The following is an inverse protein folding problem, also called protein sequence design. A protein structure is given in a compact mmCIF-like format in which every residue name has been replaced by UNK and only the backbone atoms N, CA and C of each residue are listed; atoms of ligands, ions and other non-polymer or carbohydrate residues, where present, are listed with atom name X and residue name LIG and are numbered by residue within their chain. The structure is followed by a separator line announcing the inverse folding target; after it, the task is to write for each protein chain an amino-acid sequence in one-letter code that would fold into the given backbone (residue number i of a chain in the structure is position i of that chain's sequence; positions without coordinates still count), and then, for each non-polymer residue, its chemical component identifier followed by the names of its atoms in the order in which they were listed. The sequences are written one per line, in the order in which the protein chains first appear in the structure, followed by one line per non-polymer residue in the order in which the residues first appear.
data_IF_802020750819
#
_entry.id   IF_802020750819
#
_cell.length_a   1.000
_cell.length_b   1.000
_cell.length_c   1.000
_cell.angle_alpha   90.00
_cell.angle_beta   90.00
_cell.angle_gamma   90.00
#
_symmetry.space_group_name_H-M   'P 1'
#
loop_
_entity.id
_entity.type
_entity.pdbx_description
1 polymer ?
#
# COMPACT_ATOMS: atom_id res chain seq x y z
N UNK A 1 21.74 -45.02 -43.39
CA UNK A 1 20.88 -44.08 -43.04
C UNK A 1 20.56 -43.66 -41.68
N UNK A 2 20.21 -44.45 -40.94
CA UNK A 2 19.09 -44.18 -39.32
C UNK A 2 20.25 -43.80 -38.50
N UNK A 3 21.74 -44.27 -38.54
CA UNK A 3 23.15 -44.01 -37.89
C UNK A 3 22.98 -42.77 -37.45
N UNK A 4 23.30 -42.28 -38.97
CA UNK A 4 23.36 -40.21 -39.00
C UNK A 4 22.58 -39.87 -38.14
N UNK A 5 21.18 -40.14 -38.45
CA UNK A 5 20.49 -38.95 -38.18
C UNK A 5 20.34 -39.39 -36.51
N UNK A 6 20.36 -40.43 -35.71
CA UNK A 6 20.76 -40.39 -34.24
C UNK A 6 22.19 -39.80 -33.45
N UNK A 7 23.31 -39.84 -34.42
CA UNK A 7 23.71 -39.01 -34.05
C UNK A 7 23.94 -37.99 -34.42
N UNK A 8 23.54 -37.42 -35.44
CA UNK A 8 22.95 -35.55 -35.59
C UNK A 8 22.07 -35.38 -34.43
N UNK A 9 20.51 -35.50 -34.20
CA UNK A 9 19.76 -36.12 -32.74
C UNK A 9 20.50 -35.82 -31.56
N UNK A 10 21.24 -36.44 -31.24
CA UNK A 10 22.56 -36.64 -30.11
C UNK A 10 23.17 -35.53 -29.78
N UNK A 11 23.90 -35.18 -30.90
CA UNK A 11 24.54 -33.89 -31.23
C UNK A 11 24.39 -32.35 -30.35
N UNK A 12 23.12 -32.55 -31.71
CA UNK A 12 22.39 -31.14 -31.29
C UNK A 12 21.35 -30.89 -30.38
N UNK A 13 20.30 -31.99 -29.78
CA UNK A 13 19.82 -31.71 -28.71
C UNK A 13 20.16 -32.02 -27.63
N UNK A 14 21.32 -32.82 -26.81
CA UNK A 14 21.94 -32.89 -25.67
C UNK A 14 22.31 -31.63 -25.17
N UNK A 15 22.83 -30.66 -25.93
CA UNK A 15 23.01 -29.39 -24.75
C UNK A 15 22.36 -28.60 -24.43
N UNK A 16 21.12 -28.59 -25.25
CA UNK A 16 19.43 -27.75 -24.82
C UNK A 16 19.28 -28.68 -24.27
N UNK A 17 19.08 -29.60 -24.18
CA UNK A 17 18.62 -30.84 -22.91
C UNK A 17 18.93 -30.19 -21.46
N UNK A 18 20.52 -30.39 -21.50
CA UNK A 18 21.67 -30.24 -20.21
C UNK A 18 21.07 -28.86 -19.93
N UNK A 19 20.98 -28.18 -20.44
CA UNK A 19 21.15 -26.30 -20.17
C UNK A 19 19.37 -26.39 -19.44
N UNK A 20 18.33 -26.76 -20.16
CA UNK A 20 17.02 -26.71 -19.66
C UNK A 20 16.71 -27.67 -18.48
N UNK A 21 17.67 -28.56 -18.21
CA UNK A 21 17.75 -29.46 -16.92
C UNK A 21 18.11 -28.86 -15.78
N UNK A 22 19.17 -28.18 -16.08
CA UNK A 22 20.21 -27.43 -15.38
C UNK A 22 19.36 -26.30 -14.83
N UNK A 23 18.37 -25.93 -15.69
CA UNK A 23 17.54 -24.18 -14.95
C UNK A 23 16.55 -24.65 -14.20
N UNK A 24 16.03 -26.12 -14.68
CA UNK A 24 15.12 -26.61 -14.08
C UNK A 24 15.16 -27.05 -12.72
N UNK A 25 16.55 -27.49 -12.25
CA UNK A 25 16.82 -28.05 -11.21
C UNK A 25 17.52 -26.88 -10.47
N UNK A 26 17.92 -25.95 -10.82
CA UNK A 26 18.20 -24.82 -10.42
C UNK A 26 17.01 -23.67 -9.50
N UNK A 27 15.88 -23.79 -10.19
CA UNK A 27 14.90 -23.27 -9.98
C UNK A 27 13.90 -24.36 -8.62
N UNK A 28 13.94 -25.33 -9.01
CA UNK A 28 13.80 -26.28 -7.84
C UNK A 28 14.48 -26.25 -6.96
N UNK A 29 15.52 -26.38 -6.54
CA UNK A 29 16.41 -25.95 -5.35
C UNK A 29 16.26 -24.63 -4.63
N UNK A 30 15.76 -23.35 -5.33
CA UNK A 30 15.73 -22.36 -4.72
C UNK A 30 13.96 -22.24 -4.07
N UNK A 31 13.16 -23.37 -4.54
CA UNK A 31 12.01 -23.44 -4.12
C UNK A 31 11.55 -24.19 -2.38
N UNK A 32 13.03 -24.95 -2.95
CA UNK A 32 12.32 -25.96 -1.48
C UNK A 32 13.26 -25.91 -0.66
N UNK A 33 14.45 -24.88 -0.17
CA UNK A 33 14.83 -24.47 1.13
C UNK A 33 14.21 -23.93 2.34
N UNK A 34 14.25 -24.59 3.14
CA UNK A 34 13.35 -24.54 4.89
C UNK A 34 13.90 -22.92 4.79
N UNK A 35 12.83 -22.19 5.44
CA UNK A 35 13.61 -20.77 5.20
C UNK A 35 14.00 -20.59 6.60
N UNK A 36 15.76 -20.07 6.39
CA UNK A 36 16.71 -19.91 7.59
C UNK A 36 16.41 -18.95 8.86
N UNK A 37 16.83 -19.46 9.99
CA UNK A 37 16.50 -18.78 10.60
C UNK A 37 16.30 -17.29 10.62
N UNK A 38 17.52 -16.74 9.62
CA UNK A 38 17.04 -14.75 9.85
C UNK A 38 15.74 -14.90 9.18
N UNK A 39 15.05 -15.91 8.10
CA UNK A 39 13.69 -15.63 7.52
C UNK A 39 12.88 -15.43 8.59
N UNK A 40 12.78 -16.27 9.19
CA UNK A 40 11.71 -16.19 10.89
C UNK A 40 11.77 -15.05 11.32
N UNK A 41 13.01 -14.36 11.70
CA UNK A 41 13.40 -12.57 12.42
C UNK A 41 12.62 -11.66 11.46
N UNK A 42 12.80 -12.01 9.95
CA UNK A 42 12.49 -10.98 8.69
C UNK A 42 10.99 -11.00 9.20
N UNK A 43 10.41 -12.23 8.88
CA UNK A 43 8.75 -12.20 9.18
C UNK A 43 7.93 -12.09 10.71
N UNK A 44 8.90 -11.80 11.32
CA UNK A 44 8.57 -11.66 12.79
C UNK A 44 8.31 -10.27 13.15
N UNK A 45 9.73 -9.60 12.19
CA UNK A 45 9.51 -8.08 12.60
C UNK A 45 8.84 -7.59 11.55
N UNK A 46 8.24 -7.93 10.18
CA UNK A 46 7.71 -7.40 9.56
C UNK A 46 5.87 -8.16 10.08
N UNK A 47 6.03 -8.71 10.40
CA UNK A 47 4.38 -8.84 11.40
C UNK A 47 3.77 -8.11 12.25
N UNK A 48 5.46 -7.54 13.43
CA UNK A 48 5.26 -5.85 14.44
C UNK A 48 4.98 -5.46 13.74
N UNK A 49 5.59 -5.05 12.20
CA UNK A 49 4.96 -3.97 11.89
C UNK A 49 4.08 -3.62 11.40
N UNK A 50 3.40 -4.59 10.56
CA UNK A 50 2.12 -4.39 10.02
C UNK A 50 1.01 -4.25 11.10
N UNK A 51 1.17 -5.17 12.25
CA UNK A 51 0.42 -5.00 13.65
C UNK A 51 0.21 -3.16 13.85
N UNK A 52 1.87 -3.10 14.21
CA UNK A 52 1.65 -1.59 14.49
C UNK A 52 0.94 -0.47 13.14
N UNK A 53 1.17 -0.67 11.85
CA UNK A 53 0.26 -0.24 11.18
C UNK A 53 -1.07 -0.04 11.47
N UNK A 54 -1.54 -1.05 11.32
CA UNK A 54 -3.12 -1.55 11.28
C UNK A 54 -3.67 -0.44 13.03
N UNK A 55 -2.89 -0.94 13.51
CA UNK A 55 -2.98 -0.10 15.11
C UNK A 55 -2.83 1.50 14.70
N UNK A 56 -2.35 1.88 13.95
CA UNK A 56 -1.89 3.53 13.65
C UNK A 56 -3.24 4.01 12.97
N UNK A 57 -3.69 3.17 11.73
CA UNK A 57 -5.01 3.17 10.97
C UNK A 57 -6.30 3.07 12.11
N UNK A 58 -6.29 2.34 12.65
CA UNK A 58 -7.25 2.41 14.09
C UNK A 58 -7.14 3.74 14.48
N UNK A 59 -6.63 4.23 15.04
CA UNK A 59 -6.83 5.29 15.71
C UNK A 59 -7.00 6.65 15.12
N UNK A 60 -6.39 6.65 14.05
CA UNK A 60 -6.86 7.82 12.81
C UNK A 60 -8.36 7.68 12.58
N UNK A 61 -8.93 6.38 12.49
CA UNK A 61 -10.30 6.43 12.40
C UNK A 61 -10.83 6.90 13.18
N UNK A 62 -10.43 6.26 14.72
CA UNK A 62 -11.42 6.32 16.04
C UNK A 62 -11.30 8.03 15.94
N UNK A 63 -10.19 8.50 16.01
CA UNK A 63 -10.07 10.27 16.07
C UNK A 63 -11.20 11.00 14.76
N UNK A 64 -11.31 10.62 13.99
CA UNK A 64 -11.88 11.08 12.54
C UNK A 64 -13.27 10.84 13.40
N UNK A 65 -13.85 9.84 14.35
CA UNK A 65 -15.47 9.15 14.50
C UNK A 65 -15.76 7.87 13.41
N UNK A 66 -14.95 7.96 12.84
CA UNK A 66 -14.92 6.37 12.38
C UNK A 66 -14.86 5.07 12.98
N UNK A 67 -15.43 3.99 12.67
CA UNK A 67 -15.44 2.50 13.39
C UNK A 67 -13.15 2.33 12.45
N UNK A 68 -13.17 2.09 14.05
CA UNK A 68 -11.50 1.56 13.99
C UNK A 68 -11.44 0.19 13.10
N UNK A 69 -12.27 -0.65 13.29
CA UNK A 69 -12.32 -1.93 12.75
C UNK A 69 -12.17 -1.91 11.33
N UNK A 70 -12.48 -0.41 10.66
CA UNK A 70 -12.40 -0.55 8.84
C UNK A 70 -11.06 -0.73 9.10
N UNK A 71 -10.29 -0.55 9.55
CA UNK A 71 -8.78 -0.07 9.06
C UNK A 71 -7.77 -1.75 8.49
N UNK A 72 -8.78 -2.98 9.05
CA UNK A 72 -8.68 -4.20 8.67
C UNK A 72 -9.37 -4.84 7.25
N UNK A 73 -10.41 -4.22 6.98
CA UNK A 73 -10.93 -4.38 5.54
C UNK A 73 -10.58 -3.51 4.41
N UNK A 74 -9.39 -4.27 3.60
CA UNK A 74 -9.09 -3.45 2.61
C UNK A 74 -9.66 -2.47 2.37
N UNK A 75 -10.68 -2.52 1.37
CA UNK A 75 -11.79 -1.79 0.03
C UNK A 75 -12.86 -0.96 1.43
N UNK A 76 -12.90 -1.31 2.23
CA UNK A 76 -13.86 -0.60 3.36
C UNK A 76 -12.67 0.44 3.84
N UNK A 77 -11.82 0.26 3.90
CA UNK A 77 -10.49 1.61 4.30
C UNK A 77 -10.85 2.10 3.94
N UNK A 78 -10.57 2.10 2.31
CA UNK A 78 -10.43 3.36 1.16
C UNK A 78 -12.03 4.53 1.24
N UNK A 79 -13.14 3.23 1.56
CA UNK A 79 -14.16 4.27 1.35
C UNK A 79 -14.37 4.94 2.96
N UNK A 80 -13.72 4.60 3.98
CA UNK A 80 -13.88 5.41 5.45
C UNK A 80 -12.38 6.73 5.27
N UNK A 81 -11.60 6.65 4.31
CA UNK A 81 -11.10 7.25 4.40
C UNK A 81 -11.44 8.60 3.00
N UNK A 82 -12.25 8.45 2.29
CA UNK A 82 -13.01 9.23 1.67
C UNK A 82 -14.33 9.88 2.46
N UNK A 83 -14.65 9.09 3.10
CA UNK A 83 -15.45 9.36 4.41
C UNK A 83 -15.29 10.65 5.11
N UNK A 84 -13.91 10.71 5.64
CA UNK A 84 -13.10 11.61 6.35
C UNK A 84 -12.59 12.57 5.51
N UNK A 85 -12.09 12.61 4.65
CA UNK A 85 -11.79 13.65 3.55
C UNK A 85 -13.01 14.54 3.45
N UNK A 86 -13.92 13.42 3.44
CA UNK A 86 -15.34 14.35 3.04
C UNK A 86 -15.74 14.02 1.27
N UNK A 87 -14.91 13.10 0.29
CA UNK A 87 -14.70 12.88 -1.32
C UNK A 87 -16.01 11.84 -0.78
N UNK A 88 -17.01 11.54 -1.85
CA UNK A 88 -18.21 11.08 -2.30
C UNK A 88 -17.33 9.56 -2.19
N UNK A 89 -18.50 8.57 -1.66
CA UNK A 89 -17.90 6.98 -2.02
C UNK A 89 -17.25 6.53 -3.31
N UNK A 90 -17.71 6.91 -4.63
CA UNK A 90 -17.47 6.73 -6.08
C UNK A 90 -15.78 6.85 -6.19
N UNK A 91 -15.32 7.72 -5.16
CA UNK A 91 -14.05 7.62 -5.13
C UNK A 91 -12.77 6.42 -5.33
N UNK A 92 -13.38 5.58 -4.44
CA UNK A 92 -12.76 4.47 -4.49
C UNK A 92 -12.75 3.70 -6.02
N UNK A 93 -14.03 4.39 -6.67
CA UNK A 93 -13.59 3.60 -7.90
C UNK A 93 -12.35 4.24 -8.85
N UNK A 94 -12.22 5.16 -8.92
CA UNK A 94 -11.69 6.26 -9.53
C UNK A 94 -9.85 5.64 -8.69
N UNK A 95 -9.79 5.58 -7.50
CA UNK A 95 -8.17 5.16 -6.72
C UNK A 95 -8.22 3.59 -7.30
N UNK A 96 -9.52 2.60 -7.56
CA UNK A 96 -9.26 1.52 -8.31
C UNK A 96 -8.71 1.30 -9.40
N UNK A 97 -8.81 2.51 -10.55
CA UNK A 97 -8.10 2.55 -11.93
C UNK A 97 -7.30 3.95 -11.78
N UNK A 98 -6.82 4.64 -11.31
CA UNK A 98 -5.65 5.43 -11.34
C UNK A 98 -5.65 5.87 -9.84
N UNK A 99 -4.87 4.50 -8.99
CA UNK A 99 -4.35 4.48 -8.12
C UNK A 99 -2.97 5.39 -7.54
N UNK A 100 -2.31 6.11 -8.35
CA UNK A 100 -1.69 6.61 -8.04
C UNK A 100 -1.86 8.87 -7.65
N UNK A 101 -2.33 8.84 -8.37
CA UNK A 101 -2.96 10.38 -8.66
C UNK A 101 -4.13 10.71 -7.82
N UNK A 102 -5.01 9.53 -7.29
CA UNK A 102 -6.21 9.38 -6.49
C UNK A 102 -5.49 9.64 -4.72
N UNK A 103 -4.43 8.50 -4.46
CA UNK A 103 -3.55 7.98 -3.50
C UNK A 103 -3.53 9.61 -2.80
N UNK A 104 -2.29 10.22 -4.09
CA UNK A 104 -1.52 11.74 -3.76
C UNK A 104 -2.86 12.52 -2.96
N UNK A 105 -3.70 12.91 -3.94
CA UNK A 105 -4.63 13.68 -3.63
C UNK A 105 -5.41 13.18 -2.01
N UNK A 106 -5.89 12.19 -2.30
CA UNK A 106 -6.44 11.69 -0.59
C UNK A 106 -5.66 11.68 0.68
N UNK A 107 -3.71 11.25 0.42
CA UNK A 107 -3.41 11.10 1.65
C UNK A 107 -2.93 12.96 2.04
N UNK A 108 -2.99 14.33 0.87
CA UNK A 108 -3.02 15.67 1.18
C UNK A 108 -4.26 15.98 2.10
N UNK A 109 -5.33 15.16 1.27
CA UNK A 109 -6.64 16.27 1.99
C UNK A 109 -6.89 15.01 3.18
N UNK A 110 -6.19 13.91 3.52
CA UNK A 110 -6.21 13.38 5.00
C UNK A 110 -5.45 14.09 5.78
N UNK A 111 -4.20 14.83 5.68
CA UNK A 111 -3.36 15.71 6.13
C UNK A 111 -3.92 16.83 7.06
N UNK A 112 -4.78 17.28 5.91
CA UNK A 112 -5.83 18.61 5.96
C UNK A 112 -6.30 18.72 6.77
N UNK A 113 -6.93 17.69 6.97
CA UNK A 113 -8.33 17.16 8.02
C UNK A 113 -7.88 16.96 9.49
N UNK A 114 -6.69 16.42 9.51
CA UNK A 114 -5.91 16.47 10.94
C UNK A 114 -5.19 18.18 10.72
N UNK A 115 -4.84 18.86 10.34
CA UNK A 115 -4.74 20.15 10.69
C UNK A 115 -3.45 20.61 10.36
N UNK A 116 -2.77 19.67 9.36
CA UNK A 116 -1.33 19.48 9.21
C UNK A 116 -1.04 19.93 7.50
N UNK A 117 -0.14 20.50 7.44
CA UNK A 117 -0.18 21.20 6.05
C UNK A 117 0.14 20.31 5.01
N UNK A 118 0.10 20.99 3.44
CA UNK A 118 0.69 19.84 2.19
C UNK A 118 1.88 19.23 2.73
N UNK A 119 3.11 19.38 3.28
CA UNK A 119 4.64 18.80 3.60
C UNK A 119 4.15 17.51 3.93
N UNK A 120 3.43 17.76 5.21
CA UNK A 120 3.02 16.45 5.70
C UNK A 120 2.07 15.09 5.14
N UNK A 121 1.35 15.49 3.89
CA UNK A 121 0.29 15.06 2.88
C UNK A 121 1.68 14.59 2.14
N UNK A 122 2.76 15.09 1.44
CA UNK A 122 3.60 14.61 0.96
C UNK A 122 4.47 13.51 1.66
N UNK A 123 4.68 13.85 3.12
CA UNK A 123 5.63 12.76 3.69
C UNK A 123 4.39 11.50 3.81
N UNK A 124 3.38 11.45 4.06
CA UNK A 124 2.26 10.55 3.98
C UNK A 124 2.64 9.44 2.79
N UNK A 125 2.30 10.18 1.56
CA UNK A 125 2.89 9.52 0.12
C UNK A 125 4.22 8.79 0.08
N UNK A 126 5.44 9.23 0.75
CA UNK A 126 6.63 9.09 0.83
C UNK A 126 6.83 8.20 1.48
N UNK A 127 6.43 8.21 2.91
CA UNK A 127 6.79 7.27 3.90
C UNK A 127 5.25 7.13 4.76
N UNK A 128 4.18 6.49 3.93
CA UNK A 128 3.30 6.15 4.60
C UNK A 128 2.63 5.57 6.15
N UNK A 129 4.28 4.59 6.35
CA UNK A 129 4.09 3.84 7.60
C UNK A 129 4.57 4.96 8.75
N UNK A 130 5.48 5.53 8.30
CA UNK A 130 6.02 6.64 9.72
C UNK A 130 5.08 7.63 9.74
N UNK A 131 4.91 8.38 8.86
CA UNK A 131 3.86 9.78 8.84
C UNK A 131 2.27 9.09 9.37
N UNK A 132 1.96 7.82 9.03
CA UNK A 132 0.24 7.31 9.76
C UNK A 132 0.81 7.01 11.45
N UNK A 133 2.03 6.64 11.80
CA UNK A 133 1.98 6.49 13.56
C UNK A 133 2.16 7.73 13.92
N UNK A 134 2.62 9.38 12.89
CA UNK A 134 3.03 10.39 14.02
C UNK A 134 1.23 10.62 13.96
N UNK A 135 0.86 10.21 13.11
CA UNK A 135 -0.54 10.88 12.98
C UNK A 135 -1.63 10.68 13.70
N UNK A 136 -1.79 8.60 13.79
CA UNK A 136 -2.45 7.88 14.72
C UNK A 136 -1.96 8.20 16.35
N UNK A 137 -0.81 8.18 16.96
CA UNK A 137 -0.13 8.32 18.36
C UNK A 137 0.15 9.57 18.39
N UNK A 138 0.25 10.92 17.68
CA UNK A 138 0.71 12.07 17.93
C UNK A 138 -1.06 12.84 17.99
N UNK A 139 -0.36 14.23 18.51
CA UNK A 139 -1.18 15.14 19.17
C UNK A 139 -2.52 15.49 18.16
N UNK A 140 -2.01 15.13 16.97
CA UNK A 140 -2.87 15.53 15.76
C UNK A 140 -4.44 15.33 16.24
N UNK A 141 -5.46 16.25 15.79
CA UNK A 141 -7.04 16.18 16.24
C UNK A 141 -7.36 16.27 14.90
N UNK A 142 -8.85 15.55 14.34
CA UNK A 142 -9.45 15.71 13.57
C UNK A 142 -10.54 17.22 13.27
N UNK A 143 -9.95 17.85 12.58
CA UNK A 143 -10.57 18.93 11.97
C UNK A 143 -11.78 19.16 11.48
N UNK A 144 -11.99 18.39 10.83
CA UNK A 144 -13.02 18.29 9.74
C UNK A 144 -12.78 17.53 8.63
N UNK A 145 -13.57 17.14 7.52
CA UNK A 145 -13.71 17.42 5.97
C UNK A 145 -12.67 18.65 5.66
N UNK A 146 -11.29 17.88 4.65
CA UNK A 146 -10.88 18.34 3.95
C UNK A 146 -11.00 19.41 2.60
N UNK A 147 -12.99 18.51 1.94
CA UNK A 147 -13.07 19.00 1.54
C UNK A 147 -14.31 19.78 1.70
N UNK A 148 -14.68 20.07 2.71
CA UNK A 148 -15.41 21.21 3.02
C UNK A 148 -14.81 22.56 3.71
N UNK A 149 -13.60 22.20 4.56
CA UNK A 149 -12.88 23.42 4.70
C UNK A 149 -12.11 23.90 3.24
N UNK A 150 -12.10 23.52 1.92
CA UNK A 150 -11.67 24.12 0.91
C UNK A 150 -12.48 24.65 0.21
N UNK A 151 -14.31 24.91 0.72
CA UNK A 151 -15.41 25.07 -0.03
C UNK A 151 -15.99 26.54 1.52
N UNK A 152 -15.15 26.59 2.36
CA UNK A 152 -15.50 27.63 2.69
C UNK A 152 -14.37 28.92 3.01
N UNK A 153 -13.01 28.56 2.50
CA UNK A 153 -11.99 29.18 1.98
C UNK A 153 -12.07 29.65 0.81
N UNK A 154 -12.98 29.23 0.24
CA UNK A 154 -12.99 30.00 -1.31
C UNK A 154 -14.81 31.11 -1.42
N UNK A 155 -15.51 31.05 -0.02
CA UNK A 155 -16.15 32.35 0.14
C UNK A 155 -15.75 33.48 0.25
N UNK A 156 -15.77 34.50 -0.93
CA UNK A 156 -15.53 35.74 -0.28
C UNK A 156 -16.14 36.55 0.70
N UNK A 157 -14.62 37.72 0.91
CA UNK A 157 -14.51 37.77 2.09
C UNK A 157 -15.87 38.88 1.88
N UNK A 158 -17.19 39.29 2.36
CA UNK A 158 -18.19 40.02 1.95
C UNK A 158 -18.86 39.58 1.76
N UNK A 159 -20.09 39.25 2.64
CA UNK A 159 -21.26 39.24 2.34
C UNK A 159 -21.82 39.40 3.88
N UNK A 160 -22.52 40.60 3.89
CA UNK A 160 -22.91 40.99 5.51
C UNK A 160 -23.84 39.90 5.81
#
# INVERSE_FOLDING_TARGET
MNSLIEVTQTVLFTPARLLAQVEFSSSYSAQGQAPGPLSWVCWAVYTILFILWIVALWKIFSKAGQPGWASIVPIYNYIVWCKIVGRPAWWVLLLLICFPIFYIILSIDLAKSFGKGVGFGIGLILLPFIFALILGFGSAQYQGPAAAQGAASGGLPGAP
#
